data_IF_896450345823
#
_entry.id   IF_896450345823
#
_cell.length_a   1.000
_cell.length_b   1.000
_cell.length_c   1.000
_cell.angle_alpha   90.00
_cell.angle_beta   90.00
_cell.angle_gamma   90.00
#
_symmetry.space_group_name_H-M   'P 1'
#
loop_
_entity.id
_entity.type
_entity.pdbx_description
1 polymer ?
#
# COMPACT_ATOMS: atom_id res chain seq x y z
N UNK A 1 1.08 1.26 15.78
CA UNK A 1 -0.54 1.29 15.61
C UNK A 1 -1.36 -0.02 15.47
N UNK A 2 -1.09 -1.00 14.29
CA UNK A 2 -1.76 -1.98 13.63
C UNK A 2 -1.76 -3.09 15.12
N UNK A 3 -0.39 -3.42 15.14
CA UNK A 3 0.08 -4.55 16.32
C UNK A 3 -1.15 -4.43 17.67
N UNK A 4 -1.60 -3.11 17.81
CA UNK A 4 -2.99 -3.22 19.05
C UNK A 4 -3.95 -3.52 18.95
N UNK A 5 -4.27 -3.57 17.40
CA UNK A 5 -5.88 -3.85 16.70
C UNK A 5 -6.35 -4.96 16.25
N UNK A 6 -4.89 -5.75 15.77
CA UNK A 6 -4.98 -6.92 15.01
C UNK A 6 -5.80 -8.28 16.42
N UNK A 7 -7.04 -9.14 15.26
CA UNK A 7 -7.59 -9.91 16.12
C UNK A 7 -6.37 -10.96 16.92
N UNK A 8 -6.62 -12.00 17.67
CA UNK A 8 -5.74 -13.28 17.72
C UNK A 8 -5.84 -14.36 16.13
N UNK A 9 -4.63 -14.40 16.30
CA UNK A 9 -4.43 -15.30 15.34
C UNK A 9 -3.53 -14.32 13.93
N UNK A 10 -3.35 -13.28 14.33
CA UNK A 10 -2.36 -12.61 13.15
C UNK A 10 -1.46 -12.07 13.73
N UNK A 11 0.17 -12.04 13.36
CA UNK A 11 1.04 -11.72 13.95
C UNK A 11 1.38 -10.36 12.39
N UNK A 12 1.68 -9.40 13.49
CA UNK A 12 2.21 -7.93 12.29
C UNK A 12 3.58 -7.61 13.09
N UNK A 13 4.63 -7.73 12.26
CA UNK A 13 5.87 -6.93 11.79
C UNK A 13 5.99 -5.46 11.32
N UNK A 14 6.97 -4.92 11.86
CA UNK A 14 7.13 -3.53 11.48
C UNK A 14 8.47 -3.56 10.44
N UNK A 15 8.69 -3.49 9.42
CA UNK A 15 9.94 -3.58 8.45
C UNK A 15 10.15 -2.50 8.29
N UNK A 16 11.68 -1.82 8.70
CA UNK A 16 12.52 -0.68 8.47
C UNK A 16 12.79 -1.34 7.09
N UNK A 17 13.25 -0.39 6.04
CA UNK A 17 14.33 -0.58 4.45
C UNK A 17 14.59 0.75 4.69
N UNK A 18 15.61 0.51 3.12
CA UNK A 18 15.84 1.96 2.43
C UNK A 18 15.45 2.92 1.26
N UNK A 19 14.28 3.82 2.13
CA UNK A 19 13.42 4.68 1.63
C UNK A 19 13.89 5.80 0.77
N UNK A 20 15.31 5.92 0.57
CA UNK A 20 15.94 6.61 -0.07
C UNK A 20 16.07 5.99 -1.40
N UNK A 21 16.01 4.59 -1.68
CA UNK A 21 16.04 4.26 -3.00
C UNK A 21 15.02 3.22 -3.60
N UNK A 22 14.67 3.74 -4.34
CA UNK A 22 13.22 2.89 -4.73
C UNK A 22 13.68 1.42 -5.11
N UNK A 23 14.50 1.12 -5.31
CA UNK A 23 14.96 -0.44 -6.69
C UNK A 23 15.12 -1.17 -5.24
N UNK A 24 16.45 -0.33 -4.24
CA UNK A 24 16.67 -1.15 -3.05
C UNK A 24 15.98 -1.54 -2.18
N UNK A 25 14.60 -0.06 -1.82
CA UNK A 25 13.38 -0.47 -1.09
C UNK A 25 12.69 -1.16 -1.53
N UNK A 26 12.45 -2.24 -2.72
CA UNK A 26 11.71 -2.50 -3.21
C UNK A 26 12.15 -4.34 -2.82
N UNK A 27 13.95 -4.45 -3.76
CA UNK A 27 14.68 -4.86 -3.32
C UNK A 27 14.31 -5.74 -1.64
N UNK A 28 14.93 -5.02 -1.18
CA UNK A 28 14.55 -5.52 1.01
C UNK A 28 13.45 -5.98 1.21
N UNK A 29 12.14 -5.14 0.44
CA UNK A 29 11.16 -5.54 1.30
C UNK A 29 10.77 -7.24 0.33
N UNK A 30 11.05 -7.18 -0.54
CA UNK A 30 10.67 -8.49 -1.36
C UNK A 30 11.41 -9.50 -1.12
N UNK A 31 12.54 -9.44 -0.70
CA UNK A 31 13.99 -10.31 0.39
C UNK A 31 13.12 -10.59 1.90
N UNK A 32 12.14 -9.79 2.61
CA UNK A 32 12.10 -10.07 3.84
C UNK A 32 10.55 -10.54 3.43
N UNK A 33 9.88 -10.56 2.68
CA UNK A 33 8.46 -11.04 2.97
C UNK A 33 9.15 -12.65 2.21
N UNK A 34 9.76 -12.96 1.51
CA UNK A 34 10.54 -14.51 1.22
C UNK A 34 11.33 -15.05 2.59
N UNK A 35 11.82 -14.37 3.55
CA UNK A 35 12.07 -15.08 4.47
C UNK A 35 11.67 -15.16 5.54
N UNK A 36 10.55 -14.14 5.65
CA UNK A 36 9.68 -14.12 6.64
C UNK A 36 8.28 -14.97 6.53
N UNK A 37 8.10 -15.23 5.33
CA UNK A 37 6.45 -16.49 5.17
C UNK A 37 5.55 -14.99 5.30
N UNK A 38 5.76 -13.59 4.78
CA UNK A 38 4.62 -12.59 5.04
C UNK A 38 3.63 -12.90 3.68
N UNK A 39 2.48 -13.19 4.31
CA UNK A 39 0.91 -13.02 3.74
C UNK A 39 0.68 -12.10 3.18
N UNK A 40 0.61 -11.06 3.69
CA UNK A 40 -0.22 -9.52 3.70
C UNK A 40 0.76 -8.70 4.01
N UNK A 41 0.68 -7.52 2.80
CA UNK A 41 1.87 -6.43 3.01
C UNK A 41 0.82 -4.98 3.27
N UNK A 42 0.95 -4.43 4.15
CA UNK A 42 0.55 -3.16 4.46
C UNK A 42 1.10 -1.86 4.13
N UNK A 43 1.25 -1.14 3.26
CA UNK A 43 1.88 0.23 2.71
C UNK A 43 0.91 1.27 3.46
N UNK A 44 1.59 2.60 3.34
CA UNK A 44 0.68 4.12 3.58
C UNK A 44 1.87 5.00 2.40
N UNK A 45 1.11 5.72 1.96
CA UNK A 45 1.91 6.78 1.48
C UNK A 45 2.80 6.15 0.46
N UNK A 46 4.19 7.02 0.32
CA UNK A 46 5.60 6.35 -0.05
C UNK A 46 5.37 4.92 -0.01
N UNK A 47 4.92 4.22 1.17
CA UNK A 47 5.07 2.79 1.52
C UNK A 47 4.37 2.17 0.82
N UNK A 48 2.94 2.60 0.34
CA UNK A 48 1.74 2.19 0.13
C UNK A 48 2.09 1.69 -1.83
N UNK A 49 2.77 3.52 -2.57
CA UNK A 49 3.52 2.76 -3.48
C UNK A 49 4.36 1.98 -4.05
N UNK A 50 5.32 1.51 -3.02
CA UNK A 50 6.12 0.79 -3.04
C UNK A 50 4.94 -0.14 -2.73
N UNK A 51 4.16 -1.03 -1.75
CA UNK A 51 3.23 -2.47 -1.87
C UNK A 51 2.77 -2.43 -3.42
N UNK A 52 2.30 -1.20 -4.12
CA UNK A 52 1.54 -1.17 -5.32
C UNK A 52 2.72 -1.99 -6.55
N UNK A 53 3.85 -1.79 -6.04
CA UNK A 53 4.77 -2.31 -7.45
C UNK A 53 5.65 -3.97 -7.10
N UNK A 54 4.46 -4.46 -5.54
CA UNK A 54 4.65 -5.71 -5.82
C UNK A 54 3.93 -6.76 -6.42
N UNK A 55 3.94 -7.86 -6.76
CA UNK A 55 3.13 -8.52 -7.34
C UNK A 55 3.24 -10.09 -6.37
N UNK A 56 2.18 -10.94 -6.65
CA UNK A 56 2.00 -12.15 -6.32
C UNK A 56 1.97 -12.53 -4.20
N UNK A 57 0.99 -10.88 -4.12
CA UNK A 57 1.23 -11.33 -2.58
C UNK A 57 0.05 -9.77 -2.30
N UNK A 58 -1.26 -10.40 -1.42
CA UNK A 58 -1.91 -9.47 -1.12
C UNK A 58 -1.42 -8.45 -0.22
N UNK A 59 -1.88 -6.93 -1.02
CA UNK A 59 -1.84 -6.01 -0.35
C UNK A 59 -2.90 -4.92 -0.01
N UNK A 60 -2.65 -4.01 1.14
CA UNK A 60 -3.53 -2.82 1.39
C UNK A 60 -2.71 -1.63 1.37
N UNK A 61 -3.12 -0.60 0.68
CA UNK A 61 -2.10 0.37 0.44
C UNK A 61 -3.36 1.45 0.98
N UNK A 62 -3.09 1.98 2.06
CA UNK A 62 -3.50 3.38 2.76
C UNK A 62 -2.98 5.18 1.77
N UNK A 63 -4.01 5.49 1.44
CA UNK A 63 -3.46 6.94 1.08
C UNK A 63 -2.30 6.85 0.08
N UNK A 64 -1.86 5.37 -0.87
CA UNK A 64 -0.45 5.34 -1.80
C UNK A 64 -0.67 7.01 -2.40
N UNK A 65 0.59 7.12 -1.99
CA UNK A 65 1.52 7.72 -3.24
C UNK A 65 0.79 7.13 -4.66
N UNK A 66 1.12 8.11 -5.72
CA UNK A 66 0.23 7.62 -7.36
C UNK A 66 1.66 8.02 -8.03
N UNK A 67 1.71 9.04 -7.79
CA UNK A 67 3.29 9.38 -8.81
C UNK A 67 4.44 10.06 -8.19
N UNK A 68 5.20 9.45 -7.42
CA UNK A 68 6.07 10.15 -6.43
C UNK A 68 7.41 11.06 -7.18
N UNK A 69 7.42 11.21 -8.46
CA UNK A 69 8.25 12.26 -9.15
C UNK A 69 8.01 13.05 -8.88
N UNK A 70 6.02 13.79 -8.50
CA UNK A 70 5.77 14.75 -8.91
C UNK A 70 5.22 15.09 -7.65
N UNK A 71 4.74 14.27 -6.40
CA UNK A 71 3.99 14.43 -5.30
C UNK A 71 5.20 14.85 -4.21
N UNK A 72 6.23 13.64 -4.13
CA UNK A 72 7.22 13.84 -2.99
C UNK A 72 8.33 15.16 -3.27
N UNK A 73 8.14 16.12 -4.02
CA UNK A 73 8.64 17.32 -4.00
C UNK A 73 7.69 18.42 -3.48
N UNK A 74 6.17 18.08 -3.58
CA UNK A 74 5.55 19.04 -2.60
C UNK A 74 5.28 18.65 -0.97
N UNK A 75 6.16 17.92 -0.60
CA UNK A 75 6.51 17.89 1.10
C UNK A 75 7.73 17.71 0.95
N UNK A 76 8.70 18.40 0.29
CA UNK A 76 10.08 18.89 0.71
C UNK A 76 10.94 17.65 0.36
N UNK A 77 10.59 16.77 0.23
CA UNK A 77 11.94 15.43 -0.28
C UNK A 77 12.87 15.69 -0.91
N UNK A 78 13.87 15.37 -0.23
CA UNK A 78 15.17 15.46 -1.21
C UNK A 78 14.96 15.24 -2.78
N UNK A 79 15.70 16.17 -3.06
CA UNK A 79 15.73 15.79 -4.90
C UNK A 79 16.37 14.35 -5.26
N UNK A 80 17.83 14.10 -4.22
CA UNK A 80 18.28 12.93 -4.64
C UNK A 80 17.57 11.46 -4.33
N UNK A 81 16.47 11.19 -3.40
CA UNK A 81 14.88 10.66 -3.45
C UNK A 81 14.52 10.83 -4.60
N UNK A 82 13.75 11.37 -4.74
CA UNK A 82 12.73 11.96 -5.33
C UNK A 82 13.32 11.83 -7.40
N UNK A 83 14.83 11.85 -7.71
CA UNK A 83 15.22 10.74 -8.88
C UNK A 83 15.11 9.47 -8.47
N UNK A 84 15.08 8.80 -7.48
CA UNK A 84 15.09 7.66 -7.46
C UNK A 84 13.67 6.76 -7.53
N UNK A 85 12.54 7.40 -7.35
CA UNK A 85 11.49 7.13 -7.81
C UNK A 85 10.57 7.96 -9.19
N UNK A 86 11.00 8.41 -9.62
CA UNK A 86 10.10 9.73 -10.49
C UNK A 86 10.13 8.94 -11.80
N UNK A 87 11.38 8.06 -12.02
CA UNK A 87 11.22 7.09 -13.32
C UNK A 87 10.38 5.84 -12.77
N UNK A 88 9.87 5.59 -12.16
CA UNK A 88 8.72 4.48 -11.87
C UNK A 88 7.27 5.01 -11.84
N UNK A 89 7.17 6.68 -12.23
CA UNK A 89 5.87 6.82 -11.45
C UNK A 89 4.47 6.82 -12.43
N UNK A 90 4.89 5.70 -13.55
CA UNK A 90 3.82 4.65 -14.46
C UNK A 90 3.97 3.33 -13.78
N UNK A 91 4.56 2.87 -13.13
CA UNK A 91 5.00 1.65 -12.94
C UNK A 91 3.86 0.61 -12.73
N UNK A 92 2.96 0.85 -11.60
CA UNK A 92 1.66 0.53 -11.46
C UNK A 92 0.77 0.20 -12.76
N UNK A 93 0.96 0.91 -13.68
CA UNK A 93 -0.24 1.31 -14.97
C UNK A 93 0.31 0.36 -15.93
N UNK A 94 2.14 -0.03 -15.65
CA UNK A 94 2.50 -0.34 -16.49
C UNK A 94 2.91 -2.39 -16.61
N UNK A 95 2.64 -2.66 -15.20
CA UNK A 95 2.76 -3.87 -14.58
C UNK A 95 1.68 -5.00 -14.11
N UNK A 96 0.34 -4.07 -13.88
CA UNK A 96 -0.89 -4.74 -13.72
C UNK A 96 -0.79 -5.77 -14.96
N UNK A 97 -1.83 -6.56 -13.82
CA UNK A 97 -1.80 -8.01 -14.37
C UNK A 97 -3.48 -8.12 -14.07
N UNK A 98 -3.87 -8.95 -15.10
CA UNK A 98 -5.34 -9.48 -14.60
C UNK A 98 -5.25 -10.42 -13.27
N UNK A 99 -4.47 -11.07 -13.08
CA UNK A 99 -4.04 -12.24 -11.66
C UNK A 99 -3.51 -11.18 -10.72
N UNK A 100 -3.19 -10.29 -10.51
CA UNK A 100 -2.54 -9.81 -9.56
C UNK A 100 -3.56 -8.21 -9.05
N UNK A 101 -4.69 -7.95 -9.82
CA UNK A 101 -5.83 -7.09 -9.65
C UNK A 101 -6.44 -7.20 -8.37
N UNK A 102 -6.98 -8.35 -8.49
CA UNK A 102 -7.91 -8.88 -7.35
C UNK A 102 -6.82 -8.44 -5.81
N UNK A 103 -5.21 -8.97 -5.93
CA UNK A 103 -4.60 -9.13 -4.26
C UNK A 103 -4.18 -7.79 -4.22
N UNK A 104 -5.13 -6.46 -4.80
CA UNK A 104 -5.02 -5.12 -4.10
C UNK A 104 -6.50 -4.44 -3.68
N UNK A 105 -6.50 -4.14 -2.04
CA UNK A 105 -7.31 -3.04 -1.68
C UNK A 105 -6.45 -1.62 -1.25
N UNK A 106 -7.23 -0.66 -1.56
CA UNK A 106 -7.11 0.72 -1.13
C UNK A 106 -7.68 1.34 -0.38
N UNK A 107 -7.07 1.58 0.80
CA UNK A 107 -7.90 2.76 1.92
C UNK A 107 -7.88 3.67 1.90
N UNK A 108 -8.44 4.75 1.48
CA UNK A 108 -8.42 6.82 1.54
C UNK A 108 -9.25 7.24 2.72
N UNK A 109 -8.05 8.13 3.40
CA UNK A 109 -8.81 9.14 4.23
C UNK A 109 -9.68 9.90 3.63
N UNK A 110 -10.97 10.23 4.08
CA UNK A 110 -12.02 11.22 4.13
C UNK A 110 -11.65 12.36 4.36
N UNK A 111 -10.22 12.43 4.93
CA UNK A 111 -9.97 14.23 5.25
C UNK A 111 -8.21 14.02 4.87
N UNK A 112 -8.28 13.37 3.81
CA UNK A 112 -6.62 13.19 3.23
C UNK A 112 -6.00 15.00 2.68
N UNK A 113 -5.64 15.04 3.28
CA UNK A 113 -5.06 16.79 3.10
C UNK A 113 -4.00 16.74 1.90
N UNK A 114 -3.43 15.73 1.90
CA UNK A 114 -2.45 15.59 0.84
C UNK A 114 -2.90 15.21 -0.68
N UNK A 115 -3.25 14.09 -1.08
CA UNK A 115 -3.81 13.19 -1.96
C UNK A 115 -5.33 13.14 -2.34
N UNK A 116 -6.03 13.31 -1.76
CA UNK A 116 -7.92 13.83 -1.59
C UNK A 116 -7.97 13.23 -2.89
N UNK A 117 -9.67 13.38 -3.63
CA UNK A 117 -10.39 12.60 -4.53
C UNK A 117 -9.88 12.72 -5.70
N UNK A 118 -8.37 13.28 -5.91
CA UNK A 118 -7.79 13.37 -7.44
C UNK A 118 -7.22 11.66 -7.90
N UNK A 119 -6.67 11.15 -6.70
CA UNK A 119 -6.03 10.04 -6.32
C UNK A 119 -7.10 8.39 -6.11
N UNK A 120 -7.80 8.72 -5.83
CA UNK A 120 -8.98 8.04 -5.63
C UNK A 120 -9.52 7.57 -7.19
N UNK A 121 -9.75 9.12 -8.09
CA UNK A 121 -10.12 8.53 -8.89
C UNK A 121 -9.09 7.98 -9.91
N UNK A 122 -7.67 8.44 -9.94
CA UNK A 122 -6.85 7.65 -10.37
C UNK A 122 -6.91 6.27 -10.30
N UNK A 123 -6.63 5.73 -9.01
CA UNK A 123 -6.85 4.32 -8.63
C UNK A 123 -8.33 3.57 -9.16
N UNK A 124 -9.24 3.99 -8.88
CA UNK A 124 -10.48 3.70 -9.98
C UNK A 124 -10.51 3.44 -11.45
N UNK A 125 -9.49 3.92 -11.88
CA UNK A 125 -8.88 3.66 -13.49
C UNK A 125 -8.41 2.43 -13.97
N UNK A 126 -7.72 1.72 -12.67
CA UNK A 126 -6.86 0.59 -12.51
C UNK A 126 -7.59 -0.45 -11.97
N UNK A 127 -8.57 -0.47 -10.68
CA UNK A 127 -8.89 -1.11 -9.52
C UNK A 127 -10.43 -1.13 -9.58
N UNK A 128 -11.57 -1.86 -9.80
CA UNK A 128 -12.86 -1.68 -9.48
C UNK A 128 -13.06 -1.48 -8.44
N UNK A 129 -14.47 -0.79 -8.51
CA UNK A 129 -14.80 0.29 -6.65
C UNK A 129 -15.04 -0.64 -5.57
N UNK A 130 -15.21 -1.75 -6.04
CA UNK A 130 -14.88 -2.60 -4.00
C UNK A 130 -14.27 -3.26 -3.87
N UNK A 131 -12.69 -2.33 -4.73
CA UNK A 131 -11.49 -2.73 -4.02
C UNK A 131 -10.55 -1.24 -3.17
N UNK A 132 -11.78 -0.02 -3.38
CA UNK A 132 -11.54 1.16 -2.83
C UNK A 132 -12.39 1.57 -1.76
N UNK A 133 -11.45 1.44 -1.05
CA UNK A 133 -12.66 1.83 0.54
C UNK A 133 -12.41 3.38 1.20
N UNK A 134 -13.30 3.87 1.90
CA UNK A 134 -13.21 4.98 2.55
C UNK A 134 -12.80 4.67 3.95
N UNK A 135 -12.09 5.60 4.86
CA UNK A 135 -12.03 5.33 6.24
C UNK A 135 -11.76 7.14 6.67
N UNK A 136 -12.63 6.79 8.29
CA UNK A 136 -12.49 7.96 8.96
C UNK A 136 -10.62 8.42 9.39
N UNK A 137 -9.85 9.46 8.56
CA UNK A 137 -8.81 9.20 8.37
C UNK A 137 -8.16 10.43 7.73
N UNK A 138 -7.10 11.14 8.37
CA UNK A 138 -6.34 12.21 7.69
C UNK A 138 -5.26 11.49 6.68
N UNK A 139 -3.78 12.16 6.03
CA UNK A 139 -3.30 11.29 5.24
C UNK A 139 -2.76 10.45 6.00
N UNK A 140 -2.38 10.69 7.50
CA UNK A 140 -1.92 10.13 8.52
C UNK A 140 -3.06 8.97 8.95
N UNK A 141 -2.82 7.82 8.67
CA UNK A 141 -3.93 6.89 9.16
C UNK A 141 -4.26 6.94 10.94
N UNK A 142 -5.27 7.33 11.27
CA UNK A 142 -5.54 7.64 12.22
C UNK A 142 -6.05 6.36 13.41
N UNK A 143 -6.51 5.97 14.42
CA UNK A 143 -6.41 4.53 15.03
C UNK A 143 -7.59 4.74 14.99
N UNK A 144 -8.94 4.96 14.49
CA UNK A 144 -10.28 5.07 14.02
C UNK A 144 -10.44 4.19 12.58
N UNK A 145 -9.20 4.85 11.35
CA UNK A 145 -9.05 4.73 10.34
C UNK A 145 -8.31 3.09 10.57
N UNK A 146 -7.44 3.16 11.34
CA UNK A 146 -6.73 1.16 12.00
C UNK A 146 -7.84 0.50 11.82
N UNK A 147 -8.99 0.69 13.06
CA UNK A 147 -9.82 -0.39 13.32
C UNK A 147 -10.70 -0.78 12.15
N UNK A 148 -11.20 0.10 11.04
CA UNK A 148 -11.73 -0.31 10.16
C UNK A 148 -10.86 -1.22 9.11
N UNK A 149 -9.60 -0.84 9.00
CA UNK A 149 -8.93 -2.14 7.89
C UNK A 149 -8.92 -3.05 8.49
N UNK A 150 -8.45 -2.62 9.87
CA UNK A 150 -8.48 -4.57 10.65
C UNK A 150 -9.58 -5.07 10.72
N UNK A 151 -10.78 -4.03 10.92
CA UNK A 151 -12.22 -5.10 10.64
C UNK A 151 -12.88 -5.47 9.19
N UNK A 152 -11.91 -4.90 8.38
CA UNK A 152 -12.38 -5.53 6.72
C UNK A 152 -11.50 -6.64 7.05
N UNK A 153 -10.42 -6.70 7.26
CA UNK A 153 -9.32 -8.00 6.92
C UNK A 153 -10.02 -8.95 7.89
N UNK A 154 -10.46 -8.81 8.92
CA UNK A 154 -10.87 -9.78 9.94
C UNK A 154 -12.10 -10.47 9.63
N UNK A 155 -13.19 -9.58 7.91
CA UNK A 155 -14.27 -9.97 7.27
C UNK A 155 -13.96 -10.05 6.49
N UNK A 156 -12.60 -11.13 5.91
CA UNK A 156 -12.43 -11.21 4.56
C UNK A 156 -10.86 -12.03 4.92
N UNK A 157 -10.92 -12.98 5.54
CA UNK A 157 -9.67 -13.88 5.30
C UNK A 157 -9.06 -14.52 4.87
N UNK A 158 -10.30 -14.81 3.60
CA UNK A 158 -9.72 -15.54 2.38
C UNK A 158 -8.78 -14.60 1.34
N UNK A 159 -8.99 -13.49 1.54
CA UNK A 159 -8.04 -12.59 1.15
C UNK A 159 -6.63 -12.80 1.61
N UNK A 160 -6.07 -12.93 2.64
CA UNK A 160 -4.82 -13.06 2.77
C UNK A 160 -4.56 -14.89 2.37
N UNK A 161 -5.83 -15.67 2.45
CA UNK A 161 -5.33 -16.94 2.10
C UNK A 161 -5.50 -17.38 0.74
N UNK A 162 -5.31 -16.62 -0.18
CA UNK A 162 -5.45 -16.89 -1.61
C UNK A 162 -4.69 -17.46 -2.41
N UNK A 163 -3.31 -17.08 -1.43
CA UNK A 163 -2.14 -17.85 -1.82
C UNK A 163 -1.74 -19.49 -1.41
N UNK A 164 -2.75 -20.57 -0.96
CA UNK A 164 -2.66 -21.24 -0.87
C UNK A 164 -3.31 -22.65 -1.48
N UNK A 165 -3.36 -22.31 -2.97
CA UNK A 165 -3.86 -22.80 -3.92
C UNK A 165 -3.09 -22.71 -5.36
N UNK A 166 -1.83 -22.83 -4.89
CA UNK A 166 -1.09 -23.00 -6.49
C UNK A 166 0.00 -23.72 -6.05
#
# INVERSE_FOLDING_TARGET
>A
MLRRLVPEGYMVESFTYTQADFAKAREEILAYIREHGIDLVVGSSLGGFIALTLSGIPRIVVNPCWYPGEELPLIDVPHEIVRTYAPHDHWVQEHITEEDRPMVHAFFGDRDELFGEKYIAHLLRHYPQEQCHRIPSGHHLSEEGAREIVGWIDKNPQFINSQNHL
#
